data_IF_886369082190
#
_entry.id   IF_886369082190
#
_cell.length_a   1.000
_cell.length_b   1.000
_cell.length_c   1.000
_cell.angle_alpha   90.00
_cell.angle_beta   90.00
_cell.angle_gamma   90.00
#
_symmetry.space_group_name_H-M   'P 1'
#
loop_
_entity.id
_entity.type
_entity.pdbx_description
1 polymer ?
#
# COMPACT_ATOMS: atom_id res chain seq x y z
N UNK A 1 -1.38 10.23 22.52
CA UNK A 1 -0.75 9.29 20.96
C UNK A 1 -1.22 10.83 19.48
N UNK A 2 -0.32 10.46 18.54
CA UNK A 2 -0.62 11.48 17.41
C UNK A 2 -0.54 10.05 16.60
N UNK A 3 -0.95 10.76 15.17
CA UNK A 3 -1.18 10.38 13.38
C UNK A 3 -0.29 10.86 12.55
N UNK A 4 0.27 10.16 12.19
CA UNK A 4 1.88 10.52 10.84
C UNK A 4 0.65 10.13 9.84
N UNK A 5 0.10 10.48 8.78
CA UNK A 5 -0.49 10.39 7.32
C UNK A 5 1.06 11.07 6.32
N UNK A 6 1.60 10.19 5.68
CA UNK A 6 2.59 10.58 4.53
C UNK A 6 2.33 9.70 3.11
N UNK A 7 2.85 10.77 2.22
CA UNK A 7 2.31 10.18 1.11
C UNK A 7 3.98 10.62 0.21
N UNK A 8 4.49 9.57 -0.57
CA UNK A 8 6.03 10.01 -1.38
C UNK A 8 5.59 10.19 -2.85
N UNK A 9 6.70 11.07 -3.68
CA UNK A 9 6.44 11.13 -4.82
C UNK A 9 7.66 10.72 -5.15
N UNK A 10 7.63 10.22 -6.21
CA UNK A 10 9.02 9.48 -6.85
C UNK A 10 9.65 9.82 -8.38
N UNK A 11 10.38 10.97 -8.43
CA UNK A 11 10.83 11.34 -10.26
C UNK A 11 10.97 10.32 -11.12
N UNK A 12 11.33 8.84 -10.12
CA UNK A 12 11.66 7.92 -10.76
C UNK A 12 11.06 6.58 -9.68
N UNK A 13 10.64 5.15 -10.48
CA UNK A 13 11.20 4.13 -9.83
C UNK A 13 11.04 3.34 -10.55
N UNK A 14 12.03 2.73 -10.69
CA UNK A 14 12.91 0.93 -11.60
C UNK A 14 13.48 0.10 -10.97
N UNK A 15 13.07 -1.40 -10.58
CA UNK A 15 13.17 -2.28 -10.14
C UNK A 15 13.93 -2.16 -8.64
N UNK A 16 15.00 -1.89 -8.60
CA UNK A 16 15.63 -1.23 -7.35
C UNK A 16 16.19 -0.44 -6.71
N UNK A 17 15.71 0.49 -7.38
CA UNK A 17 15.47 2.33 -7.39
C UNK A 17 14.45 3.25 -7.25
N UNK A 18 14.08 3.91 -6.06
CA UNK A 18 13.40 4.89 -6.38
C UNK A 18 14.39 6.28 -5.86
N UNK A 19 13.73 7.00 -6.80
CA UNK A 19 14.69 8.91 -6.78
C UNK A 19 13.75 9.89 -6.24
N UNK A 20 13.10 9.91 -5.04
CA UNK A 20 12.16 10.00 -3.91
C UNK A 20 12.58 11.71 -4.13
N UNK A 21 11.24 12.47 -4.98
CA UNK A 21 11.39 13.79 -4.99
C UNK A 21 10.76 15.05 -3.90
N UNK A 22 9.60 14.18 -3.50
CA UNK A 22 8.75 14.87 -2.19
C UNK A 22 8.20 13.40 -1.78
N UNK A 23 8.66 13.99 -0.05
CA UNK A 23 8.11 13.57 1.27
C UNK A 23 6.55 14.37 1.93
N UNK A 24 5.13 14.16 1.85
CA UNK A 24 4.30 14.86 2.07
C UNK A 24 4.02 14.45 3.24
N UNK A 25 3.20 14.76 4.59
CA UNK A 25 3.02 14.82 5.81
C UNK A 25 2.29 15.70 6.38
N UNK A 26 0.92 14.69 6.80
CA UNK A 26 0.16 15.46 7.72
C UNK A 26 0.31 14.95 9.44
N UNK A 27 0.66 15.83 10.42
CA UNK A 27 0.52 14.94 11.73
C UNK A 27 -0.24 15.74 12.56
N UNK A 28 -1.30 14.69 13.03
CA UNK A 28 -2.70 15.28 13.88
C UNK A 28 -2.72 14.33 15.40
N UNK A 29 -3.52 15.32 16.33
CA UNK A 29 -4.10 14.60 17.07
C UNK A 29 -4.57 13.60 16.84
N UNK A 30 -5.21 12.60 18.07
CA UNK A 30 -6.01 11.46 18.28
C UNK A 30 -7.80 11.81 17.67
N UNK A 31 -8.01 13.17 17.45
CA UNK A 31 -9.26 13.87 17.16
C UNK A 31 -9.05 14.51 15.61
N UNK A 32 -8.01 13.82 14.76
CA UNK A 32 -7.54 14.33 13.60
C UNK A 32 -7.53 16.08 13.32
N UNK A 33 -7.16 16.74 14.91
CA UNK A 33 -6.89 18.22 14.32
C UNK A 33 -5.57 17.89 13.98
N UNK A 34 -5.04 18.78 12.65
CA UNK A 34 -4.39 19.03 12.10
C UNK A 34 -2.76 19.99 13.29
N UNK A 35 -1.91 19.13 13.26
CA UNK A 35 -0.74 19.87 14.36
C UNK A 35 0.21 20.80 13.34
N UNK A 36 0.27 20.00 12.63
CA UNK A 36 1.67 20.18 11.52
C UNK A 36 1.42 19.60 9.62
N UNK A 37 1.70 20.32 8.98
CA UNK A 37 1.38 19.85 7.30
C UNK A 37 2.54 20.58 6.91
N UNK A 38 3.33 19.03 5.96
CA UNK A 38 4.33 19.65 5.27
C UNK A 38 4.48 18.90 3.65
N UNK A 39 5.37 19.63 2.76
CA UNK A 39 6.03 18.93 1.77
C UNK A 39 7.40 19.22 1.66
N UNK A 40 7.90 18.21 1.96
CA UNK A 40 9.53 18.15 2.18
C UNK A 40 10.28 18.00 0.73
N UNK A 41 10.21 18.91 -0.27
CA UNK A 41 10.81 18.82 -1.57
C UNK A 41 12.29 18.49 -1.75
N UNK A 42 12.52 17.41 -2.50
CA UNK A 42 14.12 16.82 -2.87
C UNK A 42 14.28 16.59 -4.14
N UNK A 43 15.72 17.47 -4.25
CA UNK A 43 16.42 16.75 -5.28
C UNK A 43 16.80 15.60 -5.95
N UNK A 44 16.15 14.63 -6.57
CA UNK A 44 16.25 13.13 -6.65
C UNK A 44 16.95 13.00 -7.74
N UNK A 45 18.23 13.83 -8.11
CA UNK A 45 19.47 13.47 -8.63
C UNK A 45 18.99 12.83 -9.92
N UNK A 46 18.41 13.13 -10.65
CA UNK A 46 18.12 12.53 -12.13
C UNK A 46 16.91 13.20 -12.66
N UNK A 47 16.97 12.60 -13.48
CA UNK A 47 15.52 12.88 -14.88
C UNK A 47 14.41 12.23 -13.80
N UNK A 48 13.51 12.96 -14.57
CA UNK A 48 11.57 12.76 -14.03
C UNK A 48 11.63 11.67 -15.21
N UNK A 49 10.99 10.44 -14.54
CA UNK A 49 10.27 9.39 -15.66
C UNK A 49 9.18 8.46 -15.01
N UNK A 50 7.82 9.51 -15.29
CA UNK A 50 6.97 9.48 -14.26
C UNK A 50 6.05 8.34 -15.72
N UNK A 51 6.03 7.12 -15.53
CA UNK A 51 5.72 6.17 -16.62
C UNK A 51 4.19 5.13 -15.93
N UNK A 52 3.15 4.88 -16.10
CA UNK A 52 2.26 4.24 -15.31
C UNK A 52 3.15 2.19 -15.60
N UNK A 53 2.39 1.60 -14.80
CA UNK A 53 2.17 0.35 -14.81
C UNK A 53 3.09 -0.68 -16.34
N UNK A 54 2.17 -0.20 -17.14
CA UNK A 54 2.75 -0.47 -18.20
C UNK A 54 3.83 0.60 -19.59
N UNK A 55 4.61 1.31 -18.90
CA UNK A 55 5.57 2.13 -19.23
C UNK A 55 4.92 3.46 -20.35
N UNK A 56 3.65 3.55 -19.87
CA UNK A 56 3.26 4.52 -20.75
C UNK A 56 3.65 6.20 -20.17
N UNK A 57 4.16 7.14 -20.65
CA UNK A 57 4.13 8.26 -19.97
C UNK A 57 2.76 8.62 -19.93
N UNK A 58 2.23 9.52 -19.00
CA UNK A 58 1.46 10.30 -18.48
C UNK A 58 0.82 10.39 -16.74
N UNK A 59 1.70 10.63 -15.87
CA UNK A 59 1.55 10.83 -15.09
C UNK A 59 2.93 12.15 -15.05
N UNK A 60 1.85 13.37 -14.33
CA UNK A 60 2.12 14.40 -14.40
C UNK A 60 2.03 15.22 -12.78
N UNK A 61 3.50 15.13 -12.33
CA UNK A 61 3.20 15.33 -10.71
C UNK A 61 3.09 17.51 -10.98
N UNK A 62 2.33 17.65 -9.59
CA UNK A 62 1.69 19.28 -9.49
C UNK A 62 2.72 20.08 -9.14
N UNK A 63 4.09 19.98 -9.54
CA UNK A 63 5.24 20.38 -9.50
C UNK A 63 6.02 21.01 -10.77
N UNK A 64 6.96 22.29 -10.07
CA UNK A 64 7.43 22.69 -11.11
C UNK A 64 9.14 21.93 -11.36
N UNK A 65 9.53 20.63 -12.65
CA UNK A 65 10.28 19.91 -12.21
C UNK A 65 11.60 20.84 -12.21
N UNK A 66 11.70 21.84 -12.58
CA UNK A 66 13.08 22.69 -12.89
C UNK A 66 13.79 23.12 -11.51
N UNK A 67 12.72 23.66 -10.61
CA UNK A 67 12.40 23.66 -9.06
C UNK A 67 13.66 22.91 -8.24
N UNK A 68 13.19 21.17 -8.57
CA UNK A 68 14.07 20.02 -8.16
C UNK A 68 15.25 20.20 -7.86
N UNK A 69 15.86 20.91 -8.68
CA UNK A 69 17.82 20.79 -9.39
C UNK A 69 18.01 22.08 -7.88
N UNK A 70 17.17 23.02 -7.28
CA UNK A 70 17.16 24.17 -6.07
C UNK A 70 17.39 23.29 -4.73
N UNK A 71 16.29 22.17 -4.83
CA UNK A 71 16.06 21.44 -3.36
C UNK A 71 17.21 20.69 -3.01
N UNK A 72 17.80 20.73 -1.66
CA UNK A 72 18.32 19.37 -1.14
C UNK A 72 18.20 18.05 -1.58
N UNK A 73 19.46 16.92 -1.36
CA UNK A 73 19.32 15.82 -1.93
C UNK A 73 18.89 14.95 -0.13
N UNK A 74 18.01 13.88 -0.67
CA UNK A 74 17.31 13.08 0.52
C UNK A 74 17.93 13.30 1.94
N UNK A 75 19.39 12.92 1.98
CA UNK A 75 20.15 12.52 3.04
C UNK A 75 19.67 14.13 3.92
N UNK A 76 19.77 15.01 3.02
CA UNK A 76 19.73 16.45 3.94
C UNK A 76 18.16 16.21 5.02
N UNK A 77 17.02 15.06 4.63
CA UNK A 77 15.77 15.75 4.94
C UNK A 77 15.86 14.22 5.62
N UNK A 78 17.26 13.29 5.92
CA UNK A 78 16.47 11.91 6.36
C UNK A 78 16.55 12.12 7.50
N UNK A 79 17.65 12.61 8.64
CA UNK A 79 16.90 13.01 9.91
C UNK A 79 15.60 13.26 10.58
N UNK A 80 15.90 14.08 10.15
CA UNK A 80 13.88 14.60 9.89
C UNK A 80 12.73 13.83 10.18
N UNK A 81 12.96 12.93 8.53
CA UNK A 81 11.94 12.15 8.40
C UNK A 81 12.04 10.68 9.00
N UNK A 82 13.01 10.31 9.68
CA UNK A 82 13.31 9.31 10.58
C UNK A 82 12.70 9.84 11.76
N UNK A 83 13.29 11.04 12.54
CA UNK A 83 12.78 11.30 13.72
C UNK A 83 11.13 11.63 13.99
N UNK A 84 10.06 12.40 12.53
CA UNK A 84 8.74 11.91 12.82
C UNK A 84 8.41 10.92 12.61
N UNK A 85 9.36 9.65 11.95
CA UNK A 85 8.58 8.14 11.72
C UNK A 85 8.45 7.38 12.39
N UNK A 86 10.05 7.59 13.27
CA UNK A 86 9.85 6.50 14.23
C UNK A 86 10.24 6.97 15.71
N UNK A 87 9.37 8.12 15.62
CA UNK A 87 8.63 8.31 17.44
C UNK A 87 7.91 7.53 17.75
N UNK A 88 7.58 7.10 19.37
CA UNK A 88 7.05 6.06 19.71
C UNK A 88 6.03 6.23 20.58
N UNK A 89 5.73 8.10 19.96
CA UNK A 89 3.91 8.60 20.30
C UNK A 89 3.26 8.91 18.95
N UNK A 90 4.06 8.42 17.79
CA UNK A 90 3.45 8.45 16.33
C UNK A 90 2.93 6.99 16.20
N UNK A 91 1.58 6.80 15.45
CA UNK A 91 1.00 6.25 14.90
C UNK A 91 1.24 6.35 13.09
N UNK A 92 2.14 5.95 12.40
CA UNK A 92 2.58 5.86 11.10
C UNK A 92 1.13 5.40 10.34
N UNK A 93 0.69 6.17 9.32
CA UNK A 93 -0.35 6.01 7.85
C UNK A 93 0.07 6.10 6.89
N UNK A 94 -0.52 5.58 5.75
CA UNK A 94 -0.60 6.08 4.38
C UNK A 94 -1.59 5.28 3.51
N UNK A 95 -1.19 5.54 2.07
CA UNK A 95 -2.23 4.80 1.39
C UNK A 95 -1.94 4.01 0.45
N UNK A 96 -1.88 2.38 0.58
CA UNK A 96 -0.92 1.48 -0.26
C UNK A 96 0.96 1.78 0.28
N UNK A 97 0.75 2.07 1.66
CA UNK A 97 2.00 2.44 2.10
C UNK A 97 2.97 1.54 2.08
N UNK A 98 2.98 0.52 1.66
CA UNK A 98 3.84 -0.54 1.40
C UNK A 98 4.90 -0.25 0.05
N UNK A 99 4.59 0.42 -0.37
CA UNK A 99 4.71 1.28 -1.77
C UNK A 99 5.85 2.05 -1.06
N UNK A 100 5.42 3.52 -0.30
CA UNK A 100 6.15 4.52 0.45
C UNK A 100 7.38 3.71 1.22
N UNK A 101 6.98 2.87 1.94
CA UNK A 101 7.87 2.62 2.75
C UNK A 101 8.88 1.86 1.91
N UNK A 102 8.43 1.04 1.10
CA UNK A 102 9.61 -0.16 0.32
C UNK A 102 10.55 1.58 -0.55
N UNK A 103 9.79 2.76 -1.22
CA UNK A 103 10.58 3.70 -1.46
C UNK A 103 12.20 4.15 -0.66
N UNK A 104 11.23 4.57 0.89
CA UNK A 104 12.15 4.91 1.22
C UNK A 104 13.20 4.11 1.71
N UNK A 105 13.17 2.65 1.66
CA UNK A 105 13.94 1.20 1.89
C UNK A 105 15.03 1.67 0.80
N UNK A 106 14.42 1.74 -0.73
CA UNK A 106 15.27 2.17 -1.87
C UNK A 106 16.57 2.88 -1.56
N UNK A 107 16.08 4.20 -1.29
CA UNK A 107 16.28 5.51 -1.17
C UNK A 107 17.16 5.59 -0.36
N UNK A 108 17.09 5.06 1.13
CA UNK A 108 18.30 4.48 2.33
C UNK A 108 19.70 3.77 1.47
N UNK A 109 19.31 2.86 1.04
CA UNK A 109 19.94 2.04 0.32
C UNK A 109 21.08 2.65 -0.51
N UNK A 110 20.51 3.45 -1.39
CA UNK A 110 20.80 4.27 -2.36
C UNK A 110 22.02 5.05 -1.85
N UNK A 111 22.13 5.89 -0.73
CA UNK A 111 22.51 6.95 -0.21
C UNK A 111 23.37 6.29 1.01
N UNK A 112 23.45 4.70 1.02
CA UNK A 112 24.10 4.44 2.57
C UNK A 112 23.67 4.55 3.75
N UNK A 113 22.59 4.50 3.60
CA UNK A 113 22.28 5.61 5.04
C UNK A 113 21.39 4.35 6.71
N UNK A 114 21.59 4.56 7.17
CA UNK A 114 20.43 3.40 8.00
C UNK A 114 19.65 2.87 7.61
N UNK A 115 19.12 2.04 7.74
CA UNK A 115 17.52 1.94 7.62
C UNK A 115 16.88 2.52 8.34
N UNK A 116 15.32 2.76 8.56
CA UNK A 116 14.63 2.77 9.25
C UNK A 116 13.85 1.92 9.77
N UNK A 117 13.13 1.84 11.07
CA UNK A 117 12.87 1.34 11.67
C UNK A 117 11.61 1.99 12.37
N UNK A 118 10.47 1.48 11.86
CA UNK A 118 8.79 1.95 12.44
C UNK A 118 7.85 0.48 12.04
N UNK A 119 6.49 0.77 12.83
CA UNK A 119 5.30 0.11 12.20
C UNK A 119 4.52 1.06 11.91
N UNK A 120 3.93 0.50 10.54
CA UNK A 120 3.16 1.27 9.92
C UNK A 120 1.68 1.04 9.67
N UNK A 121 0.47 1.77 9.06
CA UNK A 121 -0.61 1.38 8.86
C UNK A 121 -1.29 1.84 7.78
N UNK A 122 -2.39 1.40 7.00
CA UNK A 122 -2.46 1.36 5.77
C UNK A 122 -4.18 1.39 5.73
N UNK A 123 -4.41 3.05 5.14
CA UNK A 123 -6.46 3.18 5.18
C UNK A 123 -6.65 2.60 3.85
N UNK A 124 -5.99 1.91 2.84
CA UNK A 124 -6.48 0.83 1.72
C UNK A 124 -6.69 -0.31 2.48
N UNK A 125 -6.03 -0.90 3.48
CA UNK A 125 -5.83 -2.26 3.91
C UNK A 125 -7.54 -2.39 5.22
N UNK A 126 -7.32 -0.95 5.75
CA UNK A 126 -8.70 -1.01 6.32
C UNK A 126 -9.33 -0.83 5.94
N UNK A 127 -9.90 -0.04 4.95
CA UNK A 127 -11.12 -0.22 4.18
C UNK A 127 -11.19 -1.83 3.93
N UNK A 128 -10.53 -2.68 2.87
CA UNK A 128 -10.51 -3.82 2.88
C UNK A 128 -10.93 -4.65 4.01
N UNK A 129 -10.84 -4.42 4.74
CA UNK A 129 -10.84 -4.98 6.38
C UNK A 129 -12.60 -4.66 6.28
N UNK A 130 -13.32 -2.81 6.21
CA UNK A 130 -14.12 -3.12 6.59
C UNK A 130 -15.11 -3.65 5.84
N UNK A 131 -15.03 -3.80 4.36
CA UNK A 131 -15.91 -4.46 3.45
C UNK A 131 -15.61 -5.74 3.03
N UNK A 132 -14.66 -6.02 3.92
CA UNK A 132 -14.59 -8.14 3.74
C UNK A 132 -13.99 -8.40 2.75
N UNK A 133 -13.19 -7.06 1.65
CA UNK A 133 -13.04 -7.86 0.33
C UNK A 133 -11.30 -7.39 0.11
N UNK A 134 -11.01 -8.89 -0.39
CA UNK A 134 -9.28 -8.48 -0.35
C UNK A 134 -9.26 -8.74 -1.66
N UNK A 135 -9.78 -9.10 -2.46
CA UNK A 135 -9.50 -8.84 -3.79
C UNK A 135 -9.18 -7.40 -4.98
N UNK A 136 -10.14 -6.41 -3.99
CA UNK A 136 -9.89 -5.28 -4.89
C UNK A 136 -9.33 -4.14 -3.96
N UNK A 137 -8.40 -3.52 -4.32
CA UNK A 137 -7.43 -2.69 -3.72
C UNK A 137 -7.71 -0.94 -4.11
N UNK A 138 -8.50 -0.56 -3.76
CA UNK A 138 -8.93 0.75 -4.11
C UNK A 138 -7.79 2.14 -3.94
N UNK A 139 -7.32 2.40 -5.09
CA UNK A 139 -6.46 3.93 -4.80
C UNK A 139 -7.65 5.03 -4.37
N UNK A 140 -6.48 5.89 -3.57
CA UNK A 140 -7.06 6.94 -3.13
C UNK A 140 -8.09 7.85 -3.22
N UNK A 141 -8.17 8.22 -4.55
CA UNK A 141 -8.91 8.99 -5.31
C UNK A 141 -10.35 8.23 -5.32
N UNK A 142 -10.53 6.96 -5.49
CA UNK A 142 -11.32 6.27 -5.51
C UNK A 142 -12.63 5.90 -4.32
N UNK A 143 -11.43 5.93 -3.42
CA UNK A 143 -11.80 5.87 -1.42
C UNK A 143 -12.19 7.15 -1.28
N UNK A 144 -11.41 8.36 -1.70
CA UNK A 144 -12.15 9.09 -1.19
C UNK A 144 -13.30 9.75 -2.32
N UNK A 145 -13.22 9.77 -3.05
CA UNK A 145 -14.95 9.85 -3.78
C UNK A 145 -15.85 8.74 -3.13
N UNK A 146 -15.70 7.71 -2.76
CA UNK A 146 -16.87 6.87 -2.00
C UNK A 146 -17.26 7.71 -0.65
N UNK A 147 -16.10 7.69 -0.05
CA UNK A 147 -16.09 8.28 1.38
C UNK A 147 -16.66 10.48 1.44
N UNK A 148 -16.62 10.81 0.77
CA UNK A 148 -17.19 12.05 0.36
C UNK A 148 -16.18 12.76 0.30
N UNK A 149 -14.49 12.34 0.33
CA UNK A 149 -13.38 13.07 0.78
C UNK A 149 -13.12 14.20 -0.67
N UNK A 150 -12.74 15.48 -0.58
CA UNK A 150 -12.47 16.10 -1.72
C UNK A 150 -11.22 16.33 -1.29
N UNK A 151 -10.36 16.08 -2.92
CA UNK A 151 -8.65 16.30 -2.70
C UNK A 151 -8.26 16.70 -4.18
N UNK A 152 -7.30 17.31 -4.19
CA UNK A 152 -6.24 17.32 -5.47
C UNK A 152 -5.45 16.51 -5.50
N UNK A 153 -5.10 15.33 -6.48
CA UNK A 153 -3.95 14.49 -5.90
C UNK A 153 -3.17 14.79 -6.66
N UNK A 154 -1.53 13.48 -6.48
CA UNK A 154 -1.32 13.61 -6.97
C UNK A 154 0.44 15.00 -6.33
N UNK A 155 -0.21 15.38 -5.17
CA UNK A 155 1.07 16.61 -4.96
C UNK A 155 1.18 15.09 -2.67
N UNK A 156 2.76 15.03 -2.83
CA UNK A 156 2.60 14.11 -1.65
C UNK A 156 1.46 14.92 -0.51
N UNK A 157 2.47 15.80 0.14
CA UNK A 157 1.32 16.36 1.14
C UNK A 157 -0.16 16.79 1.42
N UNK A 158 -1.01 16.90 -0.05
CA UNK A 158 -2.65 16.84 -0.46
C UNK A 158 -2.82 15.35 -0.41
N UNK A 159 -2.00 14.40 -0.75
CA UNK A 159 -2.64 12.83 -0.52
C UNK A 159 -2.18 12.14 0.51
N UNK A 160 -1.52 12.78 1.56
CA UNK A 160 -1.24 12.54 3.34
C UNK A 160 -2.32 13.33 3.54
N UNK A 161 -2.47 14.58 3.44
CA UNK A 161 -4.12 15.03 3.62
C UNK A 161 -5.43 14.51 3.51
N UNK A 162 -5.57 13.98 2.54
CA UNK A 162 -6.38 13.28 1.68
C UNK A 162 -6.77 11.64 2.54
N UNK A 163 -5.51 11.05 2.57
CA UNK A 163 -5.29 9.71 3.54
C UNK A 163 -6.20 10.14 5.16
N UNK A 164 -5.64 11.05 5.88
CA UNK A 164 -5.51 11.67 7.21
C UNK A 164 -7.44 11.56 6.83
N UNK A 165 -8.15 12.31 5.72
CA UNK A 165 -9.20 12.55 5.93
C UNK A 165 -10.66 10.91 5.42
N UNK A 166 -9.64 10.14 4.46
CA UNK A 166 -10.26 8.73 4.35
C UNK A 166 -9.93 7.97 5.80
N UNK A 167 -8.91 8.44 6.65
CA UNK A 167 -8.87 7.72 7.48
C UNK A 167 -9.82 8.03 8.59
N UNK A 168 -10.40 9.29 9.04
CA UNK A 168 -11.27 9.89 9.79
C UNK A 168 -12.34 9.50 9.28
N UNK A 169 -12.60 9.34 7.98
CA UNK A 169 -14.34 8.81 7.35
C UNK A 169 -14.09 7.29 8.01
N UNK A 170 -13.84 6.55 7.47
CA UNK A 170 -13.38 5.00 8.20
C UNK A 170 -13.36 4.68 9.06
N UNK A 171 -12.70 5.55 10.52
CA UNK A 171 -13.11 5.57 12.00
C UNK A 171 -14.37 5.83 12.62
N UNK A 172 -15.07 6.99 11.92
CA UNK A 172 -16.70 7.21 11.79
C UNK A 172 -17.56 6.50 11.44
N UNK A 173 -17.27 6.11 10.22
CA UNK A 173 -18.52 4.82 9.69
C UNK A 173 -18.25 3.86 10.10
N UNK A 174 -17.32 3.13 11.03
CA UNK A 174 -17.40 2.42 11.91
C UNK A 174 -17.64 2.21 13.14
N UNK A 175 -17.78 3.59 13.64
CA UNK A 175 -18.51 3.83 14.99
C UNK A 175 -16.71 3.36 16.10
N UNK A 176 -15.67 3.54 15.13
CA UNK A 176 -14.59 2.47 16.44
C UNK A 176 -13.51 3.88 17.33
N UNK A 177 -14.07 4.89 16.95
CA UNK A 177 -13.56 6.08 18.28
C UNK A 177 -11.88 6.09 18.13
N UNK A 178 -11.46 5.60 17.30
CA UNK A 178 -10.20 6.03 17.30
C UNK A 178 -9.43 5.23 15.67
N UNK A 179 -8.13 5.79 15.42
CA UNK A 179 -7.46 4.19 14.37
C UNK A 179 -7.30 3.02 15.06
N UNK A 180 -6.73 3.13 16.34
CA UNK A 180 -6.71 1.95 16.88
C UNK A 180 -7.92 0.94 17.34
N UNK A 181 -9.17 1.56 17.51
CA UNK A 181 -10.43 1.30 17.78
C UNK A 181 -10.35 0.20 16.29
N UNK A 182 -10.24 0.85 14.97
CA UNK A 182 -9.88 -0.40 14.05
C UNK A 182 -9.26 -0.95 14.10
N UNK A 183 -7.61 -0.88 14.58
CA UNK A 183 -6.70 -1.81 14.49
C UNK A 183 -7.34 -3.08 15.79
N UNK A 184 -8.20 -3.38 16.59
CA UNK A 184 -8.27 -4.01 17.62
C UNK A 184 -9.82 -4.72 16.85
N UNK A 185 -10.64 -3.76 16.21
CA UNK A 185 -11.87 -4.46 15.93
C UNK A 185 -11.66 -5.92 14.63
N UNK A 186 -10.62 -5.15 13.63
CA UNK A 186 -10.67 -6.14 12.45
C UNK A 186 -9.08 -7.13 13.05
N UNK A 187 -8.71 -7.07 14.49
CA UNK A 187 -7.23 -7.62 14.46
C UNK A 187 -5.96 -7.40 13.36
N UNK A 188 -6.07 -5.92 13.07
CA UNK A 188 -4.82 -5.75 12.46
C UNK A 188 -3.56 -6.14 12.90
N UNK A 189 -2.61 -6.43 12.49
CA UNK A 189 -1.11 -6.73 13.05
C UNK A 189 -0.29 -5.48 11.77
N UNK A 190 -0.06 -3.99 12.41
CA UNK A 190 0.92 -3.38 11.62
C UNK A 190 1.96 -4.24 10.74
N UNK A 191 2.20 -3.30 9.79
CA UNK A 191 3.30 -3.68 8.85
C UNK A 191 4.31 -2.92 9.77
N UNK A 192 5.87 -3.65 8.91
CA UNK A 192 7.15 -3.15 9.95
C UNK A 192 7.83 -2.71 8.78
N UNK A 193 8.88 -1.83 9.22
CA UNK A 193 10.10 -2.02 8.52
C UNK A 193 11.43 -1.80 9.42
N UNK A 194 12.90 -2.58 9.83
CA UNK A 194 13.65 -2.69 10.46
C UNK A 194 14.59 -3.38 9.90
N UNK A 195 16.04 -3.19 9.72
CA UNK A 195 16.80 -3.47 9.26
C UNK A 195 17.00 -3.59 7.73
N UNK A 196 16.23 -2.75 7.18
CA UNK A 196 16.24 -2.95 5.51
C UNK A 196 15.17 -4.62 4.99
N UNK A 197 14.55 -4.99 6.22
CA UNK A 197 13.23 -6.04 5.99
C UNK A 197 12.13 -5.18 6.63
N UNK A 198 11.26 -5.45 5.07
CA UNK A 198 9.52 -4.76 5.36
C UNK A 198 8.62 -6.26 5.83
N UNK A 199 8.16 -5.84 6.53
CA UNK A 199 6.79 -7.28 6.60
C UNK A 199 5.25 -6.37 6.35
N UNK A 200 4.47 -7.25 5.72
CA UNK A 200 3.35 -6.55 5.51
C UNK A 200 2.67 -6.22 6.49
N UNK A 201 1.72 -5.74 6.57
CA UNK A 201 0.06 -5.86 7.15
C UNK A 201 -0.69 -7.27 7.66
N UNK A 202 -1.00 -7.58 7.87
CA UNK A 202 -1.86 -9.05 8.64
C UNK A 202 -3.10 -8.37 9.10
N UNK A 203 -3.78 -9.43 9.13
CA UNK A 203 -5.51 -9.56 9.81
C UNK A 203 -6.20 -11.03 9.79
N UNK A 204 -6.91 -10.99 10.65
CA UNK A 204 -7.89 -12.54 10.63
C UNK A 204 -8.50 -12.63 9.10
N UNK A 205 -9.00 -10.97 9.04
CA UNK A 205 -9.83 -10.98 8.16
C UNK A 205 -9.22 -11.61 6.74
N UNK A 206 -8.07 -11.33 6.32
CA UNK A 206 -7.01 -11.79 5.25
C UNK A 206 -6.74 -13.10 5.36
N UNK A 207 -6.50 -13.53 6.96
CA UNK A 207 -6.12 -14.90 6.78
C UNK A 207 -7.20 -16.00 6.73
N UNK A 208 -8.55 -15.95 7.07
CA UNK A 208 -10.08 -16.74 6.86
C UNK A 208 -9.85 -16.32 4.90
N UNK A 209 -9.77 -14.88 4.60
CA UNK A 209 -10.47 -14.85 3.16
C UNK A 209 -9.06 -16.09 2.63
N UNK A 210 -7.56 -16.17 3.05
CA UNK A 210 -6.79 -16.89 1.81
C UNK A 210 -7.00 -18.16 2.25
N UNK A 211 -7.39 -18.89 3.38
CA UNK A 211 -7.49 -20.36 3.59
C UNK A 211 -8.92 -20.51 3.12
N UNK A 212 -9.81 -20.10 3.15
CA UNK A 212 -10.99 -19.98 2.13
C UNK A 212 -10.63 -20.21 0.60
N UNK A 213 -9.92 -19.23 -0.04
CA UNK A 213 -9.21 -19.06 -1.52
C UNK A 213 -8.89 -20.69 -1.45
N UNK A 214 -7.82 -20.90 -1.17
CA UNK A 214 -7.16 -22.24 -1.28
C UNK A 214 -7.38 -23.25 -1.01
N UNK A 215 -8.32 -23.85 -0.18
CA UNK A 215 -9.58 -24.65 -0.10
C UNK A 215 -10.48 -24.89 -1.25
N UNK A 216 -10.51 -23.68 -1.78
CA UNK A 216 -11.69 -23.31 -2.86
C UNK A 216 -11.13 -23.85 -4.26
N UNK A 217 -9.23 -23.90 -4.48
CA UNK A 217 -8.42 -24.05 -5.34
C UNK A 217 -8.13 -25.63 -5.05
N UNK A 218 -7.92 -26.19 -3.78
CA UNK A 218 -7.76 -27.82 -4.11
C UNK A 218 -8.96 -28.16 -4.31
N UNK A 219 -10.37 -27.60 -3.74
CA UNK A 219 -11.61 -28.38 -4.06
C UNK A 219 -11.57 -28.68 -6.01
N UNK A 220 -12.06 -27.67 -6.33
CA UNK A 220 -11.61 -27.81 -7.95
C UNK A 220 -10.28 -28.08 -8.59
N UNK A 221 -9.13 -28.51 -8.10
CA UNK A 221 -8.06 -29.11 -8.61
C UNK A 221 -8.49 -30.74 -8.07
N UNK A 222 -9.16 -31.32 -7.16
CA UNK A 222 -9.88 -32.49 -6.84
C UNK A 222 -10.96 -32.74 -7.91
N UNK A 223 -11.65 -31.85 -8.49
CA UNK A 223 -13.21 -32.29 -9.21
C UNK A 223 -12.39 -31.99 -10.52
N UNK A 224 -11.29 -31.58 -11.13
CA UNK A 224 -10.70 -31.70 -12.42
C UNK A 224 -10.06 -33.02 -12.75
N UNK A 225 -9.38 -33.55 -11.44
CA UNK A 225 -8.27 -34.85 -11.76
C UNK A 225 -9.72 -35.94 -11.43
N UNK A 226 -10.15 -36.10 -11.01
CA UNK A 226 -11.84 -36.93 -10.55
C UNK A 226 -12.14 -36.81 -12.12
N UNK A 227 -12.77 -35.73 -12.71
CA UNK A 227 -13.77 -35.42 -14.16
C UNK A 227 -12.67 -36.39 -15.16
N UNK A 228 -10.66 -36.18 -15.18
CA UNK A 228 -10.08 -36.56 -16.72
C UNK A 228 -10.35 -38.18 -15.87
N UNK A 229 -9.55 -38.76 -14.79
CA UNK A 229 -10.18 -40.16 -14.30
C UNK A 229 -11.38 -40.88 -15.24
N UNK A 230 -12.22 -39.57 -14.82
CA UNK A 230 -13.66 -39.96 -15.47
C UNK A 230 -14.09 -40.49 -16.93
N UNK A 231 -13.49 -39.55 -17.63
CA UNK A 231 -13.00 -39.77 -19.15
C UNK A 231 -12.15 -40.24 -19.79
N UNK A 232 -11.10 -40.82 -19.20
CA UNK A 232 -9.76 -41.56 -19.62
C UNK A 232 -10.50 -43.22 -19.16
N UNK A 233 -11.44 -43.46 -18.37
CA UNK A 233 -12.05 -44.47 -17.87
C UNK A 233 -12.73 -45.11 -19.01
N UNK A 234 -13.64 -44.19 -19.33
CA UNK A 234 -14.60 -43.90 -20.61
C UNK A 234 -14.47 -44.09 -21.54
N UNK A 235 -12.86 -43.61 -21.98
CA UNK A 235 -12.24 -43.42 -23.38
C UNK A 235 -11.81 -44.90 -23.55
N UNK A 236 -11.37 -45.62 -22.39
CA UNK A 236 -11.01 -46.75 -22.69
C UNK A 236 -11.68 -47.76 -22.56
N UNK A 237 -12.91 -47.58 -21.92
CA UNK A 237 -13.92 -48.59 -22.38
C UNK A 237 -14.29 -48.90 -23.85
N UNK A 238 -14.27 -48.05 -24.67
CA UNK A 238 -14.81 -47.20 -25.83
C UNK A 238 -13.57 -47.97 -27.05
N UNK A 239 -12.63 -47.88 -26.11
CA UNK A 239 -11.56 -48.67 -27.27
C UNK A 239 -11.95 -50.08 -26.93
N UNK A 240 -11.91 -50.72 -26.52
CA UNK A 240 -12.17 -51.85 -25.72
C UNK A 240 -13.92 -53.05 -26.59
N UNK A 241 -14.05 -51.97 -26.75
CA UNK A 241 -15.72 -52.20 -27.21
C UNK A 241 -16.24 -52.73 -28.42
N UNK A 242 -15.08 -52.29 -29.57
CA UNK A 242 -14.63 -52.04 -30.72
C UNK A 242 -14.54 -52.89 -31.53
N UNK A 243 -14.55 -54.05 -31.41
CA UNK A 243 -14.77 -55.50 -32.28
C UNK A 243 -15.82 -56.25 -32.42
N UNK A 244 -16.91 -55.80 -33.01
CA UNK A 244 -18.03 -56.18 -33.85
C UNK A 244 -17.80 -56.44 -35.28
N UNK A 245 -17.62 -57.98 -34.89
CA UNK A 245 -17.57 -58.96 -35.75
C UNK A 245 -18.31 -58.27 -37.62
N UNK A 246 -18.35 -58.62 -38.80
CA UNK A 246 -19.32 -58.50 -39.62
C UNK A 246 -18.84 -58.14 -41.03
#
# INVERSE_FOLDING_TARGET
MKYVFFDIECACVFKSVAKICAFGYVLTDEQFNVLEREDILLNPKGKFHLTDRKGREGLVLPYEYEDFKTYPPFPAAYARIKALLEDKEHIVLGHATLNDVNYLNLETRRYKLPSFRFDFYDTQFFYMNTQRCFTRQLGLGAMAEELGVEFTPHRAVDDAYATMRVCQALVAREGAGSVMGLVERYRIRAGRIAGGKITPLASQGLKNYIAERDEERDRRARAHDEFYRYVNKYMHRRKKGGTLEG
#
